data_IF_082665553465
#
_entry.id   IF_082665553465
#
_cell.length_a   1.000
_cell.length_b   1.000
_cell.length_c   1.000
_cell.angle_alpha   90.00
_cell.angle_beta   90.00
_cell.angle_gamma   90.00
#
_symmetry.space_group_name_H-M   'P 1'
#
loop_
_entity.id
_entity.type
_entity.pdbx_description
1 polymer ?
#
# COMPACT_ATOMS: atom_id res chain seq x y z
N UNK A 1 13.52 -2.00 -30.01
CA UNK A 1 13.16 -2.53 -29.46
C UNK A 1 13.42 -3.28 -28.57
N UNK A 2 14.41 -3.82 -28.78
CA UNK A 2 15.11 -5.15 -28.41
C UNK A 2 15.78 -4.46 -27.01
N UNK A 3 16.53 -2.74 -27.42
CA UNK A 3 17.33 -2.67 -26.57
C UNK A 3 16.31 -2.51 -25.13
N UNK A 4 15.24 -2.07 -25.14
CA UNK A 4 14.03 -2.09 -23.61
C UNK A 4 14.35 -3.59 -23.20
N UNK A 5 14.25 -4.37 -24.03
CA UNK A 5 14.12 -6.02 -23.58
C UNK A 5 15.42 -6.42 -22.88
N UNK A 6 16.38 -5.43 -23.89
CA UNK A 6 17.76 -6.37 -22.93
C UNK A 6 18.42 -5.80 -22.00
N UNK A 7 17.68 -4.39 -21.18
CA UNK A 7 17.64 -3.49 -19.91
C UNK A 7 16.91 -4.45 -19.12
N UNK A 8 15.65 -4.66 -19.39
CA UNK A 8 14.56 -5.17 -18.56
C UNK A 8 14.94 -6.08 -17.89
N UNK A 9 15.52 -7.24 -18.43
CA UNK A 9 15.99 -8.33 -17.31
C UNK A 9 16.36 -8.34 -16.09
N UNK A 10 17.23 -7.29 -16.47
CA UNK A 10 18.48 -6.65 -14.59
C UNK A 10 17.07 -5.86 -14.04
N UNK A 11 16.31 -5.27 -15.06
CA UNK A 11 15.19 -4.54 -14.10
C UNK A 11 14.50 -5.64 -13.22
N UNK A 12 13.83 -6.79 -14.08
CA UNK A 12 13.00 -7.41 -13.34
C UNK A 12 13.33 -8.04 -12.83
N UNK A 13 14.54 -8.52 -12.49
CA UNK A 13 15.49 -8.92 -11.88
C UNK A 13 14.64 -8.19 -10.70
N UNK A 14 14.85 -7.39 -9.95
CA UNK A 14 14.00 -6.79 -8.99
C UNK A 14 12.85 -7.17 -8.40
N UNK A 15 12.00 -6.54 -9.81
CA UNK A 15 10.38 -6.60 -10.07
C UNK A 15 9.58 -7.99 -10.02
N UNK A 16 10.60 -9.00 -10.21
CA UNK A 16 9.99 -10.77 -10.80
C UNK A 16 9.33 -10.99 -9.35
N UNK A 17 9.20 -9.96 -8.00
CA UNK A 17 8.61 -10.67 -6.78
C UNK A 17 7.09 -9.88 -6.77
N UNK A 18 6.29 -10.84 -7.09
CA UNK A 18 5.14 -9.93 -6.88
C UNK A 18 4.79 -9.15 -5.50
N UNK A 19 5.21 -9.80 -4.76
CA UNK A 19 4.52 -8.72 -3.23
C UNK A 19 5.51 -7.32 -3.29
N UNK A 20 6.91 -7.46 -3.87
CA UNK A 20 7.80 -6.33 -4.01
C UNK A 20 7.14 -5.18 -4.90
N UNK A 21 7.01 -5.99 -5.99
CA UNK A 21 6.03 -5.01 -6.90
C UNK A 21 4.88 -4.09 -5.92
N UNK A 22 4.06 -4.61 -5.45
CA UNK A 22 2.88 -4.27 -5.08
C UNK A 22 3.33 -3.39 -3.32
N UNK A 23 4.02 -3.35 -2.98
CA UNK A 23 4.63 -2.96 -2.02
C UNK A 23 5.30 -1.68 -2.73
N UNK A 24 6.39 -1.64 -3.37
CA UNK A 24 6.39 -0.72 -4.34
C UNK A 24 5.47 0.64 -4.70
N UNK A 25 4.48 -0.15 -5.41
CA UNK A 25 3.15 0.29 -5.90
C UNK A 25 2.04 0.94 -4.91
N UNK A 26 2.36 0.25 -3.68
CA UNK A 26 1.45 1.12 -2.89
C UNK A 26 2.06 2.64 -2.21
N UNK A 27 3.62 2.10 -1.96
CA UNK A 27 3.99 3.25 -1.05
C UNK A 27 4.01 4.32 -2.26
N UNK A 28 4.12 4.15 -3.59
CA UNK A 28 4.25 5.13 -4.51
C UNK A 28 3.19 6.13 -4.82
N UNK A 29 1.91 5.39 -4.93
CA UNK A 29 0.43 5.87 -4.77
C UNK A 29 0.07 5.97 -3.36
N UNK A 30 0.79 5.88 -1.96
CA UNK A 30 0.28 6.10 -1.13
C UNK A 30 -0.60 7.69 -0.88
N UNK A 31 0.59 8.77 -0.99
CA UNK A 31 -0.80 9.98 -1.43
C UNK A 31 -1.94 9.91 -1.82
N UNK A 32 -2.21 9.45 -3.40
CA UNK A 32 -3.20 9.66 -3.80
C UNK A 32 -4.29 8.73 -3.20
N UNK A 33 -3.78 7.62 -2.71
CA UNK A 33 -4.80 6.78 -1.78
C UNK A 33 -5.35 7.24 -0.55
N UNK A 34 -4.27 7.81 0.29
CA UNK A 34 -4.94 8.16 1.55
C UNK A 34 -5.44 9.42 1.77
N UNK A 35 -4.89 10.28 0.52
CA UNK A 35 -5.29 11.75 0.48
C UNK A 35 -3.37 12.33 1.20
N UNK A 36 -3.22 13.87 0.54
CA UNK A 36 -1.57 13.77 1.25
C UNK A 36 -1.96 14.28 2.57
N UNK A 37 -2.95 14.47 3.59
CA UNK A 37 -2.83 14.46 4.39
C UNK A 37 -2.79 13.14 5.36
N UNK A 38 -3.69 12.57 4.92
CA UNK A 38 -3.51 11.31 5.78
C UNK A 38 -1.88 10.45 5.41
N UNK A 39 -1.30 10.89 4.02
CA UNK A 39 -0.65 10.09 3.60
C UNK A 39 0.83 10.86 4.72
N UNK A 40 1.05 11.67 5.23
CA UNK A 40 1.96 12.39 5.58
C UNK A 40 2.10 11.81 7.64
N UNK A 41 0.99 11.08 8.05
CA UNK A 41 0.38 10.89 9.16
C UNK A 41 0.72 9.32 9.54
N UNK A 42 0.71 8.72 8.51
CA UNK A 42 0.35 7.27 8.46
C UNK A 42 1.52 6.78 7.74
N UNK A 43 1.96 5.12 7.81
CA UNK A 43 2.59 4.68 7.34
C UNK A 43 2.48 2.87 6.34
N UNK A 44 2.33 2.94 5.32
CA UNK A 44 1.48 1.49 4.82
C UNK A 44 2.38 0.38 4.63
N UNK A 45 1.96 -0.60 5.28
CA UNK A 45 2.58 -1.80 4.99
C UNK A 45 1.52 -3.08 4.77
N UNK A 46 2.25 -3.78 3.91
CA UNK A 46 1.61 -4.75 2.91
C UNK A 46 2.19 -5.83 3.34
N UNK A 47 1.22 -6.88 4.16
CA UNK A 47 1.57 -7.93 4.75
C UNK A 47 1.20 -9.18 2.95
N UNK A 48 2.12 -10.42 3.47
CA UNK A 48 2.34 -11.36 2.34
C UNK A 48 0.78 -11.81 2.20
N UNK A 49 -0.01 -12.39 3.57
CA UNK A 49 -1.43 -12.80 3.63
C UNK A 49 -2.95 -11.80 3.45
N UNK A 50 -2.17 -10.46 2.26
CA UNK A 50 -3.24 -9.78 2.15
C UNK A 50 -3.58 -8.79 3.47
N UNK A 51 -2.81 -8.54 4.01
CA UNK A 51 -3.43 -7.47 5.16
C UNK A 51 -2.46 -6.32 5.14
N UNK A 52 -3.29 -5.07 4.80
CA UNK A 52 -2.90 -3.85 4.93
C UNK A 52 -2.56 -3.23 6.36
N UNK A 53 -1.27 -3.19 6.80
CA UNK A 53 -1.16 -2.27 8.01
C UNK A 53 -1.25 -0.71 7.89
N UNK A 54 -1.97 -0.44 8.42
CA UNK A 54 -1.67 1.02 8.36
C UNK A 54 -1.46 1.79 9.81
N UNK A 55 0.11 2.15 9.95
CA UNK A 55 0.46 2.52 11.15
C UNK A 55 0.42 3.98 11.35
N UNK A 56 -0.36 4.51 12.56
CA UNK A 56 -0.52 5.91 12.74
C UNK A 56 0.19 6.24 14.33
N UNK A 57 0.55 7.45 14.52
CA UNK A 57 1.70 7.63 15.53
C UNK A 57 0.35 7.91 16.98
N UNK A 58 -0.72 8.47 16.37
CA UNK A 58 -1.91 8.99 17.63
C UNK A 58 -3.13 8.09 17.31
N UNK A 59 -3.59 7.72 18.57
CA UNK A 59 -4.86 6.55 18.84
C UNK A 59 -5.88 7.14 18.31
N UNK A 60 -6.00 8.58 18.65
CA UNK A 60 -7.00 9.50 17.94
C UNK A 60 -7.23 9.16 16.10
N UNK A 61 -6.34 9.21 15.74
CA UNK A 61 -6.13 9.77 14.34
C UNK A 61 -6.24 7.77 13.79
N UNK A 62 -5.65 7.07 14.22
CA UNK A 62 -5.98 5.62 14.05
C UNK A 62 -7.43 5.16 13.97
N UNK A 63 -8.29 5.68 15.57
CA UNK A 63 -9.55 5.02 15.44
C UNK A 63 -10.48 6.20 14.47
N UNK A 64 -10.04 7.59 14.23
CA UNK A 64 -10.83 8.45 12.85
C UNK A 64 -10.60 7.22 11.96
N UNK A 65 -9.61 6.99 11.17
CA UNK A 65 -9.17 6.31 9.98
C UNK A 65 -10.18 4.88 10.28
N UNK A 66 -10.53 4.03 11.40
CA UNK A 66 -11.05 2.71 11.41
C UNK A 66 -12.70 3.42 11.00
N UNK A 67 -13.11 3.93 11.86
CA UNK A 67 -14.17 4.57 11.99
C UNK A 67 -14.48 5.01 10.17
N UNK A 68 -13.94 6.00 9.85
CA UNK A 68 -14.69 6.69 8.47
C UNK A 68 -13.66 6.37 7.28
N UNK A 69 -12.28 5.79 7.09
CA UNK A 69 -11.78 5.60 5.88
C UNK A 69 -11.14 3.80 5.60
N UNK A 70 -11.80 3.68 6.93
CA UNK A 70 -11.22 2.26 6.69
C UNK A 70 -11.55 1.51 5.32
N UNK A 71 -12.90 1.26 5.32
CA UNK A 71 -13.51 0.62 3.73
C UNK A 71 -13.04 1.31 2.63
N UNK A 72 -13.20 2.83 2.45
CA UNK A 72 -13.02 3.73 1.22
C UNK A 72 -11.24 3.25 0.99
N UNK A 73 -10.46 2.94 1.93
CA UNK A 73 -9.19 2.69 2.07
C UNK A 73 -8.56 1.20 1.32
N UNK A 74 -9.40 0.41 1.94
CA UNK A 74 -9.68 -0.73 1.30
C UNK A 74 -9.97 -0.95 -0.24
N UNK A 75 -11.17 0.03 -0.62
CA UNK A 75 -11.96 -0.30 -2.09
C UNK A 75 -10.41 0.34 -3.15
N UNK A 76 -10.47 1.61 -2.09
CA UNK A 76 -9.41 2.20 -3.25
C UNK A 76 -7.83 0.99 -3.40
N UNK A 77 -7.62 0.72 -2.37
CA UNK A 77 -6.11 0.06 -2.27
C UNK A 77 -6.26 -1.17 -3.19
N UNK A 78 -7.60 -2.04 -3.44
CA UNK A 78 -7.57 -2.94 -3.96
C UNK A 78 -8.07 -2.52 -5.40
N UNK A 79 -8.61 -1.74 -5.90
CA UNK A 79 -8.59 -1.16 -7.13
C UNK A 79 -7.05 -0.76 -7.86
N UNK A 80 -5.59 -0.40 -7.16
CA UNK A 80 -4.67 -0.49 -7.58
C UNK A 80 -3.89 -1.91 -7.55
N UNK A 81 -3.62 -2.10 -6.53
CA UNK A 81 -3.09 -3.60 -5.80
C UNK A 81 -4.26 -5.07 -6.40
N UNK A 82 -5.43 -5.04 -6.78
CA UNK A 82 -6.09 -6.36 -6.39
C UNK A 82 -6.50 -6.59 -5.63
N UNK A 83 -7.94 -7.23 -5.95
CA UNK A 83 -8.51 -7.80 -4.30
C UNK A 83 -8.19 -8.44 -3.72
N UNK A 84 -7.19 -9.46 -4.08
CA UNK A 84 -6.78 -10.74 -3.55
C UNK A 84 -5.29 -10.17 -3.06
N UNK A 85 -4.85 -9.49 -3.81
CA UNK A 85 -3.75 -8.71 -2.52
C UNK A 85 -3.88 -7.94 -1.50
N UNK A 86 -5.03 -7.14 -1.06
CA UNK A 86 -5.27 -6.51 0.19
C UNK A 86 -6.62 -7.27 0.13
N UNK A 87 -6.91 -7.65 1.57
CA UNK A 87 -8.21 -8.36 1.76
C UNK A 87 -8.80 -7.55 2.94
N UNK A 88 -7.96 -7.31 3.31
CA UNK A 88 -8.29 -6.73 4.85
C UNK A 88 -7.31 -5.37 5.39
N UNK A 89 -7.63 -4.13 5.67
CA UNK A 89 -7.36 -3.41 6.24
C UNK A 89 -7.13 -3.25 7.83
N UNK A 90 -6.01 -3.20 8.35
CA UNK A 90 -5.95 -3.04 9.88
C UNK A 90 -5.38 -1.77 9.97
N UNK A 91 -5.73 -0.84 11.07
CA UNK A 91 -4.88 0.31 11.63
C UNK A 91 -4.22 0.11 12.77
N UNK A 92 -3.51 0.77 13.29
CA UNK A 92 -2.64 0.42 14.33
C UNK A 92 -1.63 1.76 14.74
N UNK A 93 -1.41 2.13 16.45
CA UNK A 93 -0.98 2.40 16.79
C UNK A 93 1.01 2.23 16.99
N UNK A 94 1.61 2.95 16.03
CA UNK A 94 2.62 2.63 16.34
C UNK A 94 3.76 3.31 15.71
N UNK A 95 4.69 2.99 14.97
CA UNK A 95 6.05 3.66 14.22
C UNK A 95 5.81 3.46 12.73
#
# INVERSE_FOLDING_TARGET
>A
MDEIREILPAILKGFTDPEKQKRSLLVEKWSGLAGEKLAKQTTPRLSSKGILYVYVKEAVLAYEISQKYKTALLKKVQAVLGEEAVKEVRVLVGK
#
